data_IF_413447410499
#
_entry.id   IF_413447410499
#
_cell.length_a   1.000
_cell.length_b   1.000
_cell.length_c   1.000
_cell.angle_alpha   90.00
_cell.angle_beta   90.00
_cell.angle_gamma   90.00
#
_symmetry.space_group_name_H-M   'P 1'
#
loop_
_entity.id
_entity.type
_entity.pdbx_description
1 polymer ?
#
# COMPACT_ATOMS: atom_id res chain seq x y z
N UNK A 1 -15.74 0.12 -13.33
CA UNK A 1 -15.79 -1.62 -13.45
C UNK A 1 -16.67 -2.93 -13.83
N UNK A 2 -17.63 -2.78 -13.06
CA UNK A 2 -18.80 -3.68 -13.28
C UNK A 2 -19.55 -3.64 -14.68
N UNK A 3 -18.97 -2.70 -15.31
CA UNK A 3 -19.29 -2.74 -17.09
C UNK A 3 -18.47 -3.23 -17.69
N UNK A 4 -17.00 -3.15 -17.49
CA UNK A 4 -16.28 -4.25 -18.10
C UNK A 4 -15.36 -2.54 -18.54
N UNK A 5 -15.46 -1.48 -18.34
CA UNK A 5 -14.71 -0.30 -18.72
C UNK A 5 -13.66 -0.62 -17.58
N UNK A 6 -12.39 -0.52 -18.13
CA UNK A 6 -11.21 -0.54 -16.89
C UNK A 6 -10.50 0.72 -17.14
N UNK A 7 -11.06 1.65 -17.69
CA UNK A 7 -10.55 3.08 -18.15
C UNK A 7 -11.15 4.18 -16.94
N UNK A 8 -10.23 4.00 -15.62
CA UNK A 8 -10.28 4.92 -14.71
C UNK A 8 -10.23 6.41 -14.81
N UNK A 9 -9.63 7.33 -15.52
CA UNK A 9 -9.30 7.83 -16.00
C UNK A 9 -10.67 8.90 -15.81
N UNK A 10 -11.76 8.55 -16.49
CA UNK A 10 -12.94 9.01 -16.34
C UNK A 10 -14.10 8.99 -15.10
N UNK A 11 -13.54 7.82 -14.46
CA UNK A 11 -14.17 7.67 -12.99
C UNK A 11 -14.39 8.76 -12.47
N UNK A 12 -12.94 9.80 -12.20
CA UNK A 12 -13.24 10.75 -11.09
C UNK A 12 -13.78 12.30 -11.85
N UNK A 13 -15.03 13.05 -10.46
CA UNK A 13 -15.12 14.17 -10.66
C UNK A 13 -13.53 15.40 -10.00
N UNK A 14 -13.71 16.10 -10.86
CA UNK A 14 -12.62 17.38 -9.82
C UNK A 14 -12.65 17.26 -8.60
N UNK A 15 -13.97 16.97 -7.84
CA UNK A 15 -13.75 17.05 -6.40
C UNK A 15 -13.36 15.70 -5.67
N UNK A 16 -13.12 14.61 -6.48
CA UNK A 16 -12.68 12.89 -6.13
C UNK A 16 -11.12 13.49 -6.29
N UNK A 17 -10.95 13.92 -7.10
CA UNK A 17 -9.22 14.43 -7.39
C UNK A 17 -8.58 14.60 -6.33
N UNK A 18 -9.28 16.20 -6.31
CA UNK A 18 -8.94 17.13 -5.05
C UNK A 18 -8.89 16.14 -4.05
N UNK A 19 -10.26 15.27 -3.38
CA UNK A 19 -9.97 14.78 -2.17
C UNK A 19 -8.57 13.27 -2.13
N UNK A 20 -8.90 12.98 -2.98
CA UNK A 20 -7.45 11.65 -3.47
C UNK A 20 -6.52 12.38 -3.05
N UNK A 21 -6.07 13.64 -3.63
CA UNK A 21 -4.85 14.24 -3.63
C UNK A 21 -4.16 14.44 -1.95
N UNK A 22 -5.28 15.34 -1.61
CA UNK A 22 -5.20 15.26 0.03
C UNK A 22 -5.08 14.68 0.80
N UNK A 23 -4.99 13.45 0.38
CA UNK A 23 -4.96 12.16 1.31
C UNK A 23 -3.71 11.53 0.46
N UNK A 24 -2.93 12.22 -0.32
CA UNK A 24 -1.88 11.53 -1.13
C UNK A 24 -2.47 10.02 -1.26
N UNK A 25 -3.20 10.16 -2.13
CA UNK A 25 -3.21 9.63 -3.38
C UNK A 25 -3.67 9.31 -4.84
N UNK A 26 -3.07 8.78 -5.52
CA UNK A 26 -2.81 8.88 -7.11
C UNK A 26 -4.93 8.14 -7.31
N UNK A 27 -4.90 8.15 -8.30
CA UNK A 27 -6.39 7.70 -8.92
C UNK A 27 -6.39 6.43 -8.82
N UNK A 28 -5.27 5.81 -9.80
CA UNK A 28 -4.87 4.31 -9.69
C UNK A 28 -4.46 4.05 -8.76
N UNK A 29 -4.16 4.11 -7.42
CA UNK A 29 -4.23 3.33 -5.91
C UNK A 29 -5.61 3.04 -5.33
N UNK A 30 -6.88 4.22 -5.72
CA UNK A 30 -8.09 3.53 -5.50
C UNK A 30 -9.05 3.07 -6.38
N UNK A 31 -8.99 2.80 -7.41
CA UNK A 31 -9.17 1.92 -8.71
C UNK A 31 -8.45 0.65 -8.32
N UNK A 32 -7.41 0.34 -8.17
CA UNK A 32 -6.92 -1.42 -7.85
C UNK A 32 -7.72 -1.16 -6.58
N UNK A 33 -8.02 -1.41 -5.57
CA UNK A 33 -8.63 -1.29 -4.79
C UNK A 33 -10.41 -1.76 -4.97
N UNK A 34 -10.82 -1.09 -6.10
CA UNK A 34 -12.10 -1.04 -6.17
C UNK A 34 -11.91 -2.56 -7.39
N UNK A 35 -10.88 -2.57 -8.00
CA UNK A 35 -10.56 -3.09 -9.19
C UNK A 35 -10.99 -5.45 -8.03
N UNK A 36 -9.83 -5.43 -7.34
CA UNK A 36 -9.49 -6.52 -6.30
C UNK A 36 -10.93 -6.45 -5.69
N UNK A 37 -11.57 -5.42 -4.95
CA UNK A 37 -12.71 -5.91 -4.33
C UNK A 37 -13.74 -6.60 -5.28
N UNK A 38 -14.28 -5.91 -6.60
CA UNK A 38 -14.93 -6.70 -7.61
C UNK A 38 -14.63 -8.14 -8.20
N UNK A 39 -13.50 -8.42 -8.06
CA UNK A 39 -13.37 -9.75 -8.52
C UNK A 39 -12.92 -10.46 -7.63
N UNK A 40 -12.80 -10.38 -6.43
CA UNK A 40 -12.80 -11.30 -5.31
C UNK A 40 -13.22 -10.99 -3.99
N UNK A 41 -13.68 -9.49 -3.91
CA UNK A 41 -14.22 -9.30 -2.26
C UNK A 41 -13.40 -8.40 -1.54
N UNK A 42 -11.85 -8.09 -1.95
CA UNK A 42 -10.99 -8.13 -0.97
C UNK A 42 -10.10 -6.92 -1.69
N UNK A 43 -8.91 -6.14 -0.95
CA UNK A 43 -9.65 -5.77 0.01
C UNK A 43 -11.13 -5.15 0.79
N UNK A 44 -11.63 -5.40 1.90
CA UNK A 44 -13.17 -4.84 2.32
C UNK A 44 -12.92 -3.35 2.25
N UNK A 45 -14.37 -3.12 2.27
CA UNK A 45 -14.11 -1.35 2.46
C UNK A 45 -13.42 -0.70 3.65
N UNK A 46 -13.45 -1.53 4.85
CA UNK A 46 -12.79 -0.63 6.30
C UNK A 46 -11.49 -1.02 6.05
N UNK A 47 -10.81 -2.01 5.44
CA UNK A 47 -9.27 -2.34 5.39
C UNK A 47 -8.87 -0.88 4.02
N UNK A 48 -9.63 -1.00 3.53
CA UNK A 48 -8.86 0.30 2.08
C UNK A 48 -9.26 1.65 3.21
N UNK A 49 -9.91 1.86 3.99
CA UNK A 49 -10.19 3.13 4.50
C UNK A 49 -9.08 3.04 5.58
N UNK A 50 -8.85 2.43 6.49
CA UNK A 50 -7.63 2.38 6.97
C UNK A 50 -6.56 2.43 6.41
N UNK A 51 -6.02 2.32 5.19
CA UNK A 51 -4.86 2.31 4.65
C UNK A 51 -4.62 3.61 4.50
N UNK A 52 -5.97 4.02 3.63
CA UNK A 52 -5.67 5.76 3.51
C UNK A 52 -5.57 6.29 4.32
N UNK A 53 -6.23 6.13 5.74
CA UNK A 53 -6.24 6.77 7.01
C UNK A 53 -4.54 6.83 7.27
N UNK A 54 -3.48 6.10 7.25
CA UNK A 54 -2.25 5.48 7.52
C UNK A 54 -1.48 6.54 6.18
N UNK A 55 -1.96 6.55 5.30
CA UNK A 55 -1.53 7.49 4.22
C UNK A 55 -1.27 8.99 4.19
N UNK A 56 -2.75 9.44 4.73
CA UNK A 56 -2.86 10.42 5.05
C UNK A 56 -2.09 11.22 6.15
N UNK A 57 -2.61 10.59 7.03
CA UNK A 57 -2.01 10.54 8.40
C UNK A 57 -0.24 11.13 7.92
N UNK A 58 0.70 9.90 7.40
CA UNK A 58 2.22 10.39 6.95
C UNK A 58 2.22 11.16 6.18
N UNK A 59 1.20 11.50 4.79
CA UNK A 59 2.00 12.53 4.38
C UNK A 59 1.82 14.11 4.95
N UNK A 60 0.90 14.45 6.12
CA UNK A 60 0.41 15.74 6.77
C UNK A 60 1.57 15.31 7.92
N UNK A 61 1.72 14.30 8.55
CA UNK A 61 2.64 14.49 9.48
C UNK A 61 4.52 14.30 9.12
N UNK A 62 4.96 13.79 8.57
CA UNK A 62 5.96 13.19 8.17
C UNK A 62 6.35 14.13 6.62
N UNK A 63 5.64 14.19 5.53
CA UNK A 63 6.01 14.27 4.65
C UNK A 63 5.12 16.72 4.63
N UNK A 64 4.79 16.79 5.86
CA UNK A 64 4.24 18.21 5.64
C UNK A 64 3.19 18.80 4.34
N UNK A 65 2.47 17.92 4.12
CA UNK A 65 1.63 18.18 3.17
C UNK A 65 2.08 17.75 1.62
N UNK A 66 3.37 17.79 1.60
CA UNK A 66 4.17 17.78 0.16
C UNK A 66 4.49 16.68 -0.58
N UNK A 67 3.78 16.13 -1.72
CA UNK A 67 3.30 14.84 -2.44
C UNK A 67 5.03 15.07 -2.66
N UNK A 68 5.24 13.14 -3.19
CA UNK A 68 6.29 13.27 -3.70
C UNK A 68 6.28 12.69 -5.20
N UNK A 69 6.95 13.50 -6.32
CA UNK A 69 7.23 13.10 -7.60
C UNK A 69 7.57 12.35 -8.02
N UNK A 70 8.64 10.83 -7.14
CA UNK A 70 9.48 10.32 -7.58
C UNK A 70 8.17 9.01 -7.55
N UNK A 71 8.60 7.98 -8.41
CA UNK A 71 7.82 6.80 -8.64
C UNK A 71 9.34 5.16 -8.19
N UNK A 72 9.04 4.47 -7.40
CA UNK A 72 10.04 3.13 -7.68
C UNK A 72 9.95 2.76 -8.91
N UNK A 73 11.16 1.96 -9.66
CA UNK A 73 11.31 1.21 -10.53
C UNK A 73 11.09 -0.10 -10.10
N UNK A 74 9.81 -0.60 -10.61
CA UNK A 74 9.28 -2.35 -10.25
C UNK A 74 10.17 -2.84 -9.98
N UNK A 75 11.76 -2.91 -11.16
CA UNK A 75 12.28 -3.65 -11.19
C UNK A 75 13.60 -4.09 -10.18
N UNK A 76 13.19 -2.92 -9.51
CA UNK A 76 13.92 -2.84 -7.77
C UNK A 76 13.29 -3.50 -6.44
N UNK A 77 12.15 -3.60 -7.22
CA UNK A 77 11.27 -4.70 -5.98
C UNK A 77 12.26 -5.86 -5.90
N UNK A 78 12.38 -6.41 -4.39
CA UNK A 78 12.72 -7.62 -3.94
C UNK A 78 11.84 -8.08 -4.71
N UNK A 79 12.44 -10.17 -5.37
CA UNK A 79 11.68 -10.82 -5.58
C UNK A 79 11.02 -11.50 -4.92
N UNK A 80 9.55 -12.28 -5.74
CA UNK A 80 8.79 -12.87 -4.71
C UNK A 80 9.05 -14.01 -3.45
N UNK A 81 10.44 -14.33 -4.11
CA UNK A 81 10.39 -15.83 -2.78
C UNK A 81 11.85 -15.33 -2.54
N UNK A 82 12.29 -14.09 -2.17
CA UNK A 82 13.30 -13.40 -1.61
C UNK A 82 13.03 -13.58 0.26
N UNK A 83 13.76 -13.43 1.30
CA UNK A 83 13.52 -13.41 2.45
C UNK A 83 14.05 -13.47 3.52
N UNK A 84 13.85 -12.61 4.32
CA UNK A 84 14.31 -11.46 5.53
C UNK A 84 14.15 -12.75 6.56
N UNK A 85 15.80 -13.41 7.03
CA UNK A 85 15.67 -14.38 8.28
C UNK A 85 14.62 -15.10 8.06
N UNK A 86 15.03 -15.75 6.93
CA UNK A 86 14.00 -17.04 6.36
C UNK A 86 12.56 -16.59 6.48
N UNK A 87 12.01 -15.51 6.68
CA UNK A 87 10.77 -14.95 6.35
C UNK A 87 10.43 -14.49 4.27
N UNK A 88 9.88 -15.67 3.72
CA UNK A 88 9.67 -15.19 2.49
C UNK A 88 8.72 -14.05 2.47
N UNK A 89 8.54 -13.06 1.17
CA UNK A 89 7.90 -12.15 0.73
C UNK A 89 8.18 -10.74 1.83
N UNK A 90 9.04 -11.27 3.26
CA UNK A 90 8.73 -9.84 3.52
C UNK A 90 10.10 -8.85 3.19
N UNK A 91 10.56 -8.96 2.50
CA UNK A 91 11.57 -7.79 1.75
C UNK A 91 10.61 -7.38 0.57
N UNK A 92 10.16 -7.68 0.15
CA UNK A 92 9.19 -7.12 -0.94
C UNK A 92 8.28 -6.16 -0.45
N UNK A 93 7.47 -6.94 0.65
CA UNK A 93 6.15 -5.86 1.30
C UNK A 93 6.80 -4.85 2.13
N UNK A 94 7.82 -4.87 3.06
CA UNK A 94 8.43 -4.02 3.13
C UNK A 94 8.95 -2.65 2.21
N UNK A 95 9.04 -3.07 1.56
CA UNK A 95 9.88 -1.86 -0.09
C UNK A 95 8.30 -1.66 -0.50
N UNK A 96 7.17 -2.34 -0.54
CA UNK A 96 6.03 -1.84 -1.07
C UNK A 96 5.68 -0.74 0.09
N UNK A 97 5.43 -0.97 0.96
CA UNK A 97 5.15 -0.67 2.34
C UNK A 97 5.23 1.16 2.44
N UNK A 98 6.89 1.28 2.01
CA UNK A 98 7.65 2.66 2.10
C UNK A 98 6.98 3.49 1.04
N UNK A 99 6.82 2.77 0.02
CA UNK A 99 6.62 3.32 -1.58
C UNK A 99 5.12 3.81 -1.39
N UNK A 100 4.23 2.84 -0.63
CA UNK A 100 2.73 3.18 -0.12
C UNK A 100 2.75 4.73 0.39
N UNK A 101 3.64 4.84 1.82
CA UNK A 101 3.35 5.58 2.89
C UNK A 101 4.07 7.01 2.26
N UNK A 102 4.61 7.04 1.05
CA UNK A 102 5.46 8.21 0.73
C UNK A 102 4.78 8.57 -0.55
N UNK A 103 3.73 7.56 -1.06
CA UNK A 103 2.67 7.66 -2.18
C UNK A 103 4.02 7.49 -3.65
N UNK A 104 4.65 6.80 -3.34
CA UNK A 104 5.86 6.21 -4.76
C UNK A 104 5.79 4.87 -5.12
N UNK A 105 4.73 4.32 -4.97
CA UNK A 105 4.00 2.91 -6.01
C UNK A 105 4.32 3.33 -7.09
N UNK A 106 4.84 2.35 -8.22
CA UNK A 106 4.76 2.14 -9.22
C UNK A 106 3.00 2.00 -9.88
N UNK A 107 2.24 2.57 -10.60
CA UNK A 107 0.82 2.09 -11.08
C UNK A 107 0.84 1.09 -11.33
N UNK A 108 1.51 -0.21 -11.17
CA UNK A 108 1.53 -1.27 -12.07
C UNK A 108 2.21 -2.26 -10.45
N UNK A 109 1.99 -1.24 -9.18
CA UNK A 109 2.31 -2.23 -8.51
C UNK A 109 1.45 -1.73 -6.95
N UNK A 110 0.27 -2.57 -6.84
CA UNK A 110 -0.81 -2.07 -5.69
C UNK A 110 0.16 -2.53 -3.91
N UNK A 111 0.17 -1.91 -3.03
CA UNK A 111 0.12 -3.14 -1.74
C UNK A 111 -1.01 -2.97 -1.10
N UNK A 112 -1.07 -4.29 -0.03
CA UNK A 112 -2.43 -5.04 -0.47
C UNK A 112 -3.21 -5.70 -1.35
N UNK A 113 -1.75 -5.95 -2.30
CA UNK A 113 -2.40 -7.01 -3.20
C UNK A 113 -2.52 -8.43 -2.73
N UNK A 114 -2.97 -9.61 -3.77
CA UNK A 114 -3.55 -10.05 -3.08
C UNK A 114 -2.17 -11.81 -2.34
N UNK A 115 -0.68 -11.00 -3.23
CA UNK A 115 0.35 -11.51 -2.32
C UNK A 115 0.63 -11.32 -1.25
N UNK A 116 0.07 -9.72 -0.91
CA UNK A 116 0.63 -9.17 0.34
C UNK A 116 -0.30 -9.55 1.47
N UNK A 117 -1.83 -9.58 0.79
CA UNK A 117 -3.10 -10.16 2.22
C UNK A 117 -2.87 -11.69 2.09
N UNK A 118 -2.16 -12.30 1.27
CA UNK A 118 -1.62 -13.60 1.80
C UNK A 118 -0.42 -13.63 3.30
N UNK A 119 0.54 -13.18 3.13
CA UNK A 119 1.43 -12.86 3.82
C UNK A 119 1.02 -12.51 5.25
N UNK A 120 0.01 -11.47 4.97
CA UNK A 120 -0.32 -10.85 6.11
C UNK A 120 -1.05 -11.36 7.23
N UNK A 121 -1.91 -12.40 6.43
CA UNK A 121 -2.93 -13.12 6.94
C UNK A 121 -1.69 -14.28 7.84
N UNK A 122 -0.75 -15.02 7.61
CA UNK A 122 -0.50 -15.83 8.06
C UNK A 122 0.46 -15.48 9.15
N UNK A 123 0.44 -14.08 9.28
CA UNK A 123 0.86 -13.54 10.50
C UNK A 123 0.30 -12.59 11.64
N UNK A 124 -1.10 -13.12 10.89
CA UNK A 124 -2.20 -12.27 11.76
C UNK A 124 -2.19 -10.78 11.96
N UNK A 125 -1.61 -10.07 10.46
CA UNK A 125 -1.17 -8.73 10.91
C UNK A 125 -2.26 -7.96 9.87
N UNK A 126 -2.74 -6.91 10.37
CA UNK A 126 -3.70 -6.35 9.56
C UNK A 126 -3.15 -4.74 8.60
N UNK A 127 -3.38 -5.15 7.32
CA UNK A 127 -2.18 -4.16 6.72
C UNK A 127 -2.16 -2.75 6.78
N UNK A 128 -3.42 -2.24 7.64
CA UNK A 128 -2.87 -0.66 8.22
C UNK A 128 -1.67 -0.88 9.72
N UNK A 129 -2.09 -1.76 10.27
CA UNK A 129 -0.65 -2.05 11.49
C UNK A 129 0.45 -2.21 11.02
N UNK A 130 0.51 -2.83 10.02
CA UNK A 130 1.88 -3.50 9.24
C UNK A 130 2.32 -2.07 8.69
N UNK A 131 1.65 -1.05 7.74
CA UNK A 131 2.02 0.48 7.39
C UNK A 131 2.75 1.16 8.68
N UNK A 132 1.75 1.56 9.71
CA UNK A 132 2.33 1.72 11.24
C UNK A 132 3.70 1.29 11.59
N UNK A 133 3.90 -0.25 11.02
CA UNK A 133 5.10 -0.66 12.16
C UNK A 133 6.10 -0.06 11.01
N UNK A 134 5.86 -0.01 9.81
CA UNK A 134 7.11 0.19 9.04
C UNK A 134 7.43 1.81 9.14
N UNK A 135 6.41 2.46 9.17
CA UNK A 135 6.71 3.72 9.61
C UNK A 135 7.35 4.30 10.94
N UNK A 136 6.95 3.61 12.08
CA UNK A 136 7.26 3.53 13.02
C UNK A 136 9.23 2.66 13.55
N UNK A 137 9.47 2.18 12.89
CA UNK A 137 10.66 1.30 12.35
C UNK A 137 11.35 2.61 11.68
N UNK A 138 11.38 3.89 10.80
CA UNK A 138 11.64 4.36 10.55
C UNK A 138 12.86 4.22 9.89
N UNK A 139 13.12 2.83 9.01
CA UNK A 139 14.11 2.81 7.82
C UNK A 139 14.80 1.69 8.57
N UNK A 140 14.26 1.24 9.93
CA UNK A 140 15.39 -0.01 10.87
C UNK A 140 14.54 -1.46 10.13
N UNK A 141 15.06 -2.49 9.78
CA UNK A 141 13.80 -3.30 9.02
C UNK A 141 13.98 -4.74 10.07
N UNK A 142 14.99 -4.55 10.97
CA UNK A 142 15.53 -5.13 12.28
C UNK A 142 13.87 -5.26 13.55
N UNK A 143 13.78 -3.97 13.13
CA UNK A 143 12.04 -3.52 13.93
C UNK A 143 10.66 -4.21 13.52
N UNK A 144 10.80 -4.32 12.03
CA UNK A 144 9.68 -4.81 11.34
C UNK A 144 10.15 -6.31 11.46
N UNK A 145 11.15 -6.83 11.59
CA UNK A 145 11.60 -8.48 11.44
C UNK A 145 10.94 -9.26 12.44
N UNK A 146 11.35 -7.99 13.68
CA UNK A 146 11.04 -8.38 15.53
C UNK A 146 9.31 -8.37 15.69
N UNK A 147 8.54 -7.30 15.09
CA UNK A 147 7.55 -7.28 14.55
C UNK A 147 6.48 -8.38 14.50
N UNK A 148 7.06 -8.90 13.48
CA UNK A 148 6.59 -10.02 12.10
C UNK A 148 6.57 -11.30 13.25
N UNK A 149 7.46 -11.31 13.70
CA UNK A 149 8.31 -12.84 14.26
C UNK A 149 7.27 -13.48 15.71
N UNK A 150 7.15 -11.86 16.54
CA UNK A 150 6.16 -11.99 17.35
C UNK A 150 4.64 -11.84 17.22
N UNK A 151 4.17 -12.58 16.36
CA UNK A 151 3.03 -12.70 15.73
C UNK A 151 2.73 -13.77 15.77
#
# INVERSE_FOLDING_TARGET
YKSGDEDFTGYYTDEDLAFLTSIGYRPRELFDFVEDFGDGGEPSLPTAVMIASVRRDYLSIIMKGELSDNVIDPSTLPGKAEALDGIVWLPRIIVKARAKLRGELDPNSMFCCGGDRNFLRTYDIAPADFLRTVWAANGDDSKILAYVKNR
#
